data_IF_224529322637
#
_entry.id   IF_224529322637
#
_cell.length_a   1.000
_cell.length_b   1.000
_cell.length_c   1.000
_cell.angle_alpha   90.00
_cell.angle_beta   90.00
_cell.angle_gamma   90.00
#
_symmetry.space_group_name_H-M   'P 1'
#
loop_
_entity.id
_entity.type
_entity.pdbx_description
1 polymer ?
#
# COMPACT_ATOMS: atom_id res chain seq x y z
N UNK A 1 -3.15 21.69 -2.27
CA UNK A 1 -1.37 21.54 -2.67
C UNK A 1 -1.35 20.08 -3.29
N UNK A 2 -0.70 20.56 -4.47
CA UNK A 2 -0.71 19.85 -5.31
C UNK A 2 0.91 18.40 -4.75
N UNK A 3 0.52 17.25 -4.40
CA UNK A 3 1.46 16.34 -4.57
C UNK A 3 2.86 16.45 -5.18
N UNK A 4 3.93 16.53 -5.07
CA UNK A 4 4.93 16.58 -6.25
C UNK A 4 5.96 15.89 -5.65
N UNK A 5 5.42 14.56 -5.68
CA UNK A 5 6.47 12.99 -5.47
C UNK A 5 7.84 12.46 -6.93
N UNK A 6 8.46 13.77 -6.36
CA UNK A 6 9.40 13.50 -7.73
C UNK A 6 10.66 12.36 -7.54
N UNK A 7 10.94 11.76 -6.16
CA UNK A 7 11.92 10.83 -5.98
C UNK A 7 10.59 9.64 -5.10
N UNK A 8 11.72 8.48 -5.14
CA UNK A 8 11.08 7.50 -4.50
C UNK A 8 10.98 7.30 -3.38
N UNK A 9 11.81 8.23 -2.61
CA UNK A 9 12.06 8.44 -1.36
C UNK A 9 10.73 8.61 -0.86
N UNK A 10 10.66 10.17 -1.54
CA UNK A 10 8.99 10.84 -1.17
C UNK A 10 7.75 10.02 -1.58
N UNK A 11 8.24 9.46 -2.28
CA UNK A 11 6.80 8.69 -2.59
C UNK A 11 6.70 7.66 -1.31
N UNK A 12 7.91 6.68 -1.01
CA UNK A 12 7.82 6.00 -0.05
C UNK A 12 7.58 6.47 1.20
N UNK A 13 7.74 7.89 1.88
CA UNK A 13 7.16 8.76 2.94
C UNK A 13 5.77 8.89 2.69
N UNK A 14 5.47 9.08 1.46
CA UNK A 14 3.65 9.59 1.17
C UNK A 14 3.10 7.88 1.42
N UNK A 15 3.67 7.27 0.99
CA UNK A 15 2.82 6.02 1.11
C UNK A 15 2.83 5.46 2.75
N UNK A 16 3.79 5.63 3.41
CA UNK A 16 3.93 5.06 4.77
C UNK A 16 2.82 5.90 5.75
N UNK A 17 3.09 7.08 5.33
CA UNK A 17 2.22 8.32 6.01
C UNK A 17 1.04 7.74 5.64
N UNK A 18 0.35 7.35 4.49
CA UNK A 18 -1.02 6.62 4.33
C UNK A 18 -1.44 5.45 5.26
N UNK A 19 -0.17 4.86 5.33
CA UNK A 19 -0.52 3.40 6.41
C UNK A 19 -0.85 3.56 7.49
N UNK A 20 0.04 4.81 8.02
CA UNK A 20 -0.21 5.08 9.02
C UNK A 20 -1.34 5.31 9.41
N UNK A 21 -2.31 6.37 8.52
CA UNK A 21 -3.18 6.62 8.93
C UNK A 21 -4.73 5.44 8.55
N UNK A 22 -4.13 4.54 8.08
CA UNK A 22 -5.08 3.01 8.15
C UNK A 22 -4.70 2.76 9.07
N UNK A 23 -3.59 2.46 9.43
CA UNK A 23 -3.66 1.72 10.48
C UNK A 23 -4.62 2.20 12.16
N UNK A 24 -4.70 3.50 11.89
CA UNK A 24 -5.05 4.56 13.07
C UNK A 24 -6.70 4.46 13.02
N UNK A 25 -7.50 4.43 11.79
CA UNK A 25 -8.37 4.43 11.62
C UNK A 25 -9.34 2.90 11.32
N UNK A 26 -8.23 2.31 10.99
CA UNK A 26 -8.30 0.42 11.45
C UNK A 26 -8.73 0.50 13.00
N UNK A 27 -7.80 1.40 13.66
CA UNK A 27 -7.82 0.59 15.35
C UNK A 27 -9.20 1.55 15.73
N UNK A 28 -9.67 2.59 15.56
CA UNK A 28 -10.93 3.30 15.49
C UNK A 28 -12.64 2.80 15.20
N UNK A 29 -11.98 1.92 14.47
CA UNK A 29 -12.89 1.33 13.60
C UNK A 29 -12.98 -0.25 14.48
N UNK A 30 -12.63 -0.74 14.75
CA UNK A 30 -12.38 -2.17 16.00
C UNK A 30 -12.92 -1.73 16.93
N UNK A 31 -12.78 -0.61 17.50
CA UNK A 31 -13.16 0.43 19.05
C UNK A 31 -14.67 0.16 19.13
N UNK A 32 -14.85 1.13 18.11
CA UNK A 32 -16.72 1.12 17.62
C UNK A 32 -17.15 -0.09 17.63
N UNK A 33 -16.70 -1.36 16.67
CA UNK A 33 -17.48 -2.30 16.59
C UNK A 33 -17.14 -3.38 17.53
N UNK A 34 -16.26 -3.04 18.85
CA UNK A 34 -16.44 -3.70 20.47
C UNK A 34 -17.49 -3.76 20.67
N UNK A 35 -17.64 -1.36 21.07
CA UNK A 35 -18.68 -1.04 21.50
C UNK A 35 -20.13 -1.92 21.27
N UNK A 36 -20.48 -1.97 19.93
CA UNK A 36 -21.57 -2.56 19.31
C UNK A 36 -21.71 -3.85 19.58
N UNK A 37 -21.05 -4.28 20.77
CA UNK A 37 -21.28 -5.95 21.32
C UNK A 37 -21.14 -5.72 22.83
N UNK A 38 -21.29 -4.60 23.23
CA UNK A 38 -20.96 -4.11 24.90
C UNK A 38 -22.64 -3.98 25.03
N UNK A 39 -23.37 -4.26 26.00
CA UNK A 39 -24.71 -4.96 26.27
C UNK A 39 -25.07 -2.88 26.72
N UNK A 40 -24.36 -2.29 26.74
CA UNK A 40 -24.64 -0.93 26.64
C UNK A 40 -24.97 -0.12 26.06
N UNK A 41 -24.40 -0.83 24.95
CA UNK A 41 -24.63 -0.11 23.25
C UNK A 41 -25.81 -0.71 22.56
N UNK A 42 -26.23 -2.29 22.99
CA UNK A 42 -27.01 -2.95 21.97
C UNK A 42 -27.98 -2.36 23.00
N UNK A 43 -28.20 -2.40 23.80
CA UNK A 43 -29.65 -1.88 24.84
C UNK A 43 -29.94 0.10 24.50
N UNK A 44 -28.66 0.40 23.50
CA UNK A 44 -29.84 1.36 22.95
C UNK A 44 -29.20 2.00 21.30
N UNK A 45 -30.66 1.81 20.87
CA UNK A 45 -30.43 1.57 19.28
C UNK A 45 -29.75 3.11 18.95
N UNK A 46 -29.86 3.79 19.58
CA UNK A 46 -29.73 5.06 19.33
C UNK A 46 -28.22 5.08 18.81
N UNK A 47 -27.34 4.78 19.97
CA UNK A 47 -25.91 4.74 20.39
C UNK A 47 -25.79 3.56 19.75
N UNK A 48 -26.24 2.37 18.91
CA UNK A 48 -25.82 1.21 18.19
C UNK A 48 -25.77 1.94 16.27
N UNK A 49 -26.87 2.69 16.34
CA UNK A 49 -27.00 3.43 15.04
C UNK A 49 -26.19 4.47 14.50
N UNK A 50 -25.53 5.43 16.16
CA UNK A 50 -24.10 6.36 15.42
C UNK A 50 -22.91 5.31 15.47
N UNK A 51 -22.69 4.55 16.19
CA UNK A 51 -21.50 3.68 16.25
C UNK A 51 -22.00 3.11 14.61
N UNK A 52 -22.69 2.58 14.26
CA UNK A 52 -22.49 1.79 13.01
C UNK A 52 -22.62 2.82 11.83
N UNK A 53 -23.33 4.48 11.89
CA UNK A 53 -22.79 5.34 10.78
C UNK A 53 -21.32 6.00 10.64
N UNK A 54 -20.91 5.84 12.24
CA UNK A 54 -19.60 5.87 12.58
C UNK A 54 -18.51 5.21 11.96
N UNK A 55 -18.66 3.73 11.74
CA UNK A 55 -18.04 2.56 11.25
C UNK A 55 -18.20 2.78 9.72
N UNK A 56 -19.01 2.98 9.26
CA UNK A 56 -19.25 3.18 7.52
C UNK A 56 -18.47 3.96 6.94
N UNK A 57 -18.56 5.14 7.83
CA UNK A 57 -18.14 6.63 7.22
C UNK A 57 -16.12 5.87 7.39
N UNK A 58 -15.74 5.55 8.52
CA UNK A 58 -14.44 4.71 8.85
C UNK A 58 -13.78 4.04 7.73
N UNK A 59 -15.07 3.36 7.76
CA UNK A 59 -14.57 2.55 6.11
C UNK A 59 -14.67 2.79 4.77
N UNK A 60 -15.30 4.04 4.59
CA UNK A 60 -15.15 4.81 3.57
C UNK A 60 -13.74 5.14 3.41
N UNK A 61 -13.09 5.75 4.68
CA UNK A 61 -11.77 6.30 4.59
C UNK A 61 -11.11 5.57 4.17
N UNK A 62 -11.21 4.28 4.91
CA UNK A 62 -9.86 3.33 4.50
C UNK A 62 -10.19 2.80 3.44
N UNK A 63 -11.03 3.00 2.70
CA UNK A 63 -11.31 2.62 1.51
C UNK A 63 -10.34 3.32 0.41
N UNK A 64 -10.61 4.57 1.31
CA UNK A 64 -10.14 5.67 0.12
C UNK A 64 -8.42 5.40 0.36
N UNK A 65 -8.34 5.50 1.66
CA UNK A 65 -6.35 5.25 1.85
C UNK A 65 -5.69 4.19 1.19
N UNK A 66 -6.80 2.75 0.90
CA UNK A 66 -5.95 1.94 0.84
C UNK A 66 -5.78 1.79 -0.85
N UNK A 67 -6.91 2.77 -1.26
CA UNK A 67 -6.46 2.97 -3.03
C UNK A 67 -5.33 3.94 -3.43
N UNK A 68 -5.39 4.87 -2.23
CA UNK A 68 -4.04 5.91 -2.41
C UNK A 68 -2.70 4.89 -2.09
N UNK A 69 -2.69 3.90 -1.31
CA UNK A 69 -1.50 3.18 -1.03
C UNK A 69 -1.47 2.68 -2.69
N UNK A 70 -2.39 1.78 -2.85
CA UNK A 70 -2.33 0.97 -4.15
C UNK A 70 -1.72 1.93 -5.55
N UNK A 71 -2.33 3.09 -5.43
CA UNK A 71 -1.67 3.61 -6.41
C UNK A 71 -0.27 3.99 -6.36
N UNK A 72 0.34 4.71 -5.12
CA UNK A 72 1.70 4.43 -4.68
C UNK A 72 2.45 3.11 -5.42
N UNK A 73 1.74 1.91 -4.85
CA UNK A 73 2.70 0.83 -5.29
C UNK A 73 2.67 0.83 -6.82
N UNK A 74 1.42 0.93 -7.14
CA UNK A 74 1.73 1.04 -9.39
C UNK A 74 2.60 2.11 -9.09
N UNK A 75 2.75 3.44 -8.85
CA UNK A 75 3.84 4.33 -9.42
C UNK A 75 5.18 3.72 -8.69
N UNK A 76 5.18 3.35 -8.05
CA UNK A 76 6.51 2.61 -7.15
C UNK A 76 6.88 1.91 -8.42
N UNK A 77 6.51 0.81 -8.69
CA UNK A 77 6.64 -0.39 -9.62
C UNK A 77 6.95 0.05 -11.35
N UNK A 78 5.81 1.10 -11.88
CA UNK A 78 6.26 1.51 -13.13
C UNK A 78 7.25 2.79 -12.91
N UNK A 79 8.24 3.07 -11.92
CA UNK A 79 9.13 3.83 -11.96
C UNK A 79 10.35 2.66 -11.58
N UNK A 80 9.95 1.81 -10.94
CA UNK A 80 11.02 0.87 -10.69
C UNK A 80 11.46 0.10 -12.00
N UNK A 81 10.36 -0.56 -12.99
CA UNK A 81 10.57 -0.88 -13.95
C UNK A 81 10.96 0.25 -15.25
N UNK A 82 11.21 1.44 -14.95
CA UNK A 82 11.77 1.99 -15.87
C UNK A 82 13.26 2.34 -15.78
N UNK A 83 13.42 2.38 -14.34
CA UNK A 83 14.49 2.53 -13.64
C UNK A 83 15.13 1.42 -14.01
N UNK A 84 14.72 0.27 -14.27
CA UNK A 84 15.21 -0.98 -14.36
C UNK A 84 15.60 -1.22 -16.21
N UNK A 85 15.02 -0.57 -16.67
CA UNK A 85 14.79 -0.50 -17.77
C UNK A 85 16.22 0.18 -18.76
N UNK A 86 16.64 1.42 -18.18
CA UNK A 86 17.32 2.41 -18.38
C UNK A 86 18.91 1.65 -17.96
N UNK A 87 18.58 0.95 -17.11
CA UNK A 87 20.04 0.55 -15.96
C UNK A 87 20.32 -0.70 -17.08
N UNK A 88 19.17 -1.08 -17.64
CA UNK A 88 20.01 -2.57 -18.59
C UNK A 88 20.58 -2.04 -19.65
N UNK A 89 20.00 -0.52 -20.22
CA UNK A 89 20.60 -0.53 -21.64
C UNK A 89 22.15 0.18 -20.93
N UNK A 90 22.35 0.91 -20.10
CA UNK A 90 23.25 1.59 -19.63
C UNK A 90 24.47 0.16 -18.99
N UNK A 91 24.08 -0.97 -18.90
CA UNK A 91 25.04 -1.93 -18.07
C UNK A 91 24.81 -2.75 -18.71
N UNK A 92 24.40 -2.76 -19.87
CA UNK A 92 23.76 -4.46 -20.96
C UNK A 92 24.29 -5.16 -20.93
N UNK A 93 25.89 -4.92 -21.51
CA UNK A 93 26.85 -5.58 -22.08
C UNK A 93 27.47 -6.39 -20.65
N UNK A 94 27.68 -5.70 -20.19
CA UNK A 94 28.65 -6.41 -18.97
C UNK A 94 28.27 -6.93 -18.26
N UNK A 95 26.79 -6.80 -17.83
CA UNK A 95 25.66 -7.33 -16.95
C UNK A 95 25.47 -8.78 -17.61
N UNK A 96 25.15 -8.22 -18.78
CA UNK A 96 24.53 -9.99 -19.68
C UNK A 96 25.90 -11.25 -19.97
N UNK A 97 26.90 -10.42 -19.81
CA UNK A 97 28.17 -11.30 -20.19
C UNK A 97 27.89 -12.57 -18.78
N UNK A 98 28.12 -11.42 -17.63
CA UNK A 98 27.29 -12.27 -16.67
C UNK A 98 26.52 -13.23 -16.67
N UNK A 99 25.66 -12.65 -16.89
CA UNK A 99 24.24 -13.42 -16.79
C UNK A 99 24.37 -14.67 -17.67
N UNK A 100 25.06 -14.67 -18.94
CA UNK A 100 24.82 -15.68 -19.62
C UNK A 100 25.81 -16.97 -18.71
N UNK A 101 26.89 -16.62 -18.20
CA UNK A 101 27.62 -16.92 -18.11
C UNK A 101 27.28 -18.38 -16.69
N UNK A 102 26.33 -17.50 -15.86
CA UNK A 102 25.18 -17.88 -14.94
C UNK A 102 24.33 -18.27 -15.30
N UNK A 103 23.39 -17.93 -16.35
CA UNK A 103 22.11 -18.53 -16.91
C UNK A 103 22.81 -19.72 -17.61
N UNK A 104 23.97 -20.03 -18.25
CA UNK A 104 24.03 -21.16 -18.75
C UNK A 104 23.84 -22.36 -17.75
N UNK A 105 24.21 -21.99 -16.85
CA UNK A 105 24.20 -22.90 -15.35
C UNK A 105 22.89 -23.38 -15.18
N UNK A 106 21.90 -21.79 -14.70
CA UNK A 106 20.64 -21.95 -13.95
C UNK A 106 19.52 -22.46 -15.16
N UNK A 107 19.96 -22.05 -16.44
CA UNK A 107 18.92 -22.36 -18.03
C UNK A 107 18.51 -24.32 -17.55
N UNK A 108 20.22 -25.03 -17.36
CA UNK A 108 20.30 -26.31 -17.21
C UNK A 108 19.14 -26.58 -16.23
N UNK A 109 19.07 -25.76 -15.10
CA UNK A 109 18.29 -26.35 -13.98
C UNK A 109 17.24 -26.33 -13.77
N UNK A 110 16.47 -25.01 -14.37
CA UNK A 110 15.21 -24.49 -14.43
C UNK A 110 14.76 -24.26 -15.71
N UNK A 111 14.97 -24.61 -16.80
CA UNK A 111 14.23 -24.48 -18.04
C UNK A 111 14.25 -25.33 -18.81
#
# INVERSE_FOLDING_TARGET
ARHQIDTAEQLALYKKEQEVNIRELSAKRRVLQNALHTKAVRDSPKQADAHRAQIRELSERLKALRREVHLCDDIAERSGVMAEKLKAVREDAQKQRQKEEQQNEHIRRRS
#
